data_IF_179845265270
#
_entry.id   IF_179845265270
#
_cell.length_a   1.000
_cell.length_b   1.000
_cell.length_c   1.000
_cell.angle_alpha   90.00
_cell.angle_beta   90.00
_cell.angle_gamma   90.00
#
_symmetry.space_group_name_H-M   'P 1'
#
loop_
_entity.id
_entity.type
_entity.pdbx_description
1 polymer ?
#
# COMPACT_ATOMS: atom_id res chain seq x y z
N UNK A 1 -1.71 12.95 -37.64
CA UNK A 1 -2.67 12.26 -37.24
C UNK A 1 -2.13 11.35 -36.03
N UNK A 2 -1.98 11.39 -34.82
CA UNK A 2 -1.81 10.39 -33.71
C UNK A 2 -2.44 9.40 -33.50
N UNK A 3 -1.46 8.36 -34.07
CA UNK A 3 -2.33 6.54 -33.38
C UNK A 3 -2.73 6.59 -31.98
N UNK A 4 -3.84 6.44 -31.74
CA UNK A 4 -4.39 6.68 -30.53
C UNK A 4 -3.72 5.59 -29.69
N UNK A 5 -2.82 5.01 -28.93
CA UNK A 5 -2.37 4.21 -27.93
C UNK A 5 -3.23 3.28 -27.08
N UNK A 6 -4.28 3.14 -27.09
CA UNK A 6 -5.09 2.36 -26.16
C UNK A 6 -6.21 1.56 -27.19
N UNK A 7 -6.45 0.90 -28.02
CA UNK A 7 -7.19 -0.24 -28.31
C UNK A 7 -6.66 -1.58 -27.98
N UNK A 8 -6.65 -2.10 -27.22
CA UNK A 8 -7.10 -3.57 -26.69
C UNK A 8 -8.08 -3.84 -25.96
N UNK A 9 -9.23 -4.54 -26.96
CA UNK A 9 -10.34 -4.45 -26.48
C UNK A 9 -9.70 -6.41 -25.97
N UNK A 10 -9.61 -6.64 -24.47
CA UNK A 10 -9.77 -7.80 -23.88
C UNK A 10 -10.56 -8.28 -24.15
N UNK A 11 -10.85 -9.67 -24.32
CA UNK A 11 -12.46 -10.51 -24.35
C UNK A 11 -12.50 -10.88 -23.34
N UNK A 12 -13.78 -10.66 -23.13
CA UNK A 12 -14.60 -10.51 -21.39
C UNK A 12 -14.25 -11.81 -20.71
N UNK A 13 -13.94 -12.93 -21.29
CA UNK A 13 -13.62 -14.49 -20.76
C UNK A 13 -12.58 -14.50 -20.46
N UNK A 14 -11.72 -13.67 -20.74
CA UNK A 14 -10.22 -13.56 -19.64
C UNK A 14 -10.22 -12.95 -18.36
N UNK A 15 -11.15 -12.37 -18.07
CA UNK A 15 -11.26 -11.16 -16.71
C UNK A 15 -11.42 -11.83 -15.49
N UNK A 16 -11.97 -13.19 -15.60
CA UNK A 16 -12.29 -13.81 -14.36
C UNK A 16 -11.20 -13.79 -13.32
N UNK A 17 -10.30 -13.32 -13.89
CA UNK A 17 -8.84 -13.25 -12.93
C UNK A 17 -8.54 -11.78 -12.79
N UNK A 18 -9.26 -11.15 -13.10
CA UNK A 18 -8.83 -9.77 -12.61
C UNK A 18 -9.86 -9.61 -11.65
N UNK A 19 -9.41 -8.49 -10.68
CA UNK A 19 -10.57 -7.64 -9.64
C UNK A 19 -11.15 -6.71 -10.20
N UNK A 20 -12.83 -6.93 -10.67
CA UNK A 20 -13.55 -5.93 -11.03
C UNK A 20 -14.02 -5.04 -10.28
N UNK A 21 -13.79 -3.99 -10.26
CA UNK A 21 -14.17 -2.55 -9.34
C UNK A 21 -15.09 -1.66 -10.63
N UNK A 22 -16.68 -2.00 -9.55
CA UNK A 22 -17.81 -1.20 -10.40
C UNK A 22 -17.81 -0.12 -9.78
N UNK A 23 -18.25 0.82 -10.91
CA UNK A 23 -18.23 2.36 -11.30
C UNK A 23 -19.27 2.63 -12.03
N UNK A 24 -20.00 3.73 -11.91
CA UNK A 24 -21.43 4.30 -12.42
C UNK A 24 -21.33 4.10 -13.57
N UNK A 25 -20.76 3.61 -14.48
CA UNK A 25 -21.09 3.96 -16.11
C UNK A 25 -20.15 2.48 -16.68
N UNK A 26 -19.41 2.11 -15.79
CA UNK A 26 -18.43 0.86 -16.71
C UNK A 26 -17.91 0.28 -15.37
N UNK A 27 -16.96 -0.63 -15.67
CA UNK A 27 -16.49 -1.76 -14.77
C UNK A 27 -14.87 -1.38 -15.26
N UNK A 28 -14.24 -1.00 -13.87
CA UNK A 28 -12.60 -1.10 -14.31
C UNK A 28 -11.97 -2.84 -13.85
N UNK A 29 -10.92 -3.12 -14.36
CA UNK A 29 -10.42 -4.12 -14.01
C UNK A 29 -8.98 -4.46 -13.80
N UNK A 30 -8.63 -4.82 -12.43
CA UNK A 30 -6.94 -4.32 -12.21
C UNK A 30 -6.28 -6.00 -12.37
N UNK A 31 -5.63 -6.06 -13.24
CA UNK A 31 -4.59 -7.07 -13.23
C UNK A 31 -5.14 -8.58 -13.44
N UNK A 32 -4.18 -10.19 -13.76
CA UNK A 32 -4.23 -10.93 -13.68
C UNK A 32 -3.77 -10.85 -11.78
N UNK A 33 -5.25 -11.51 -11.22
CA UNK A 33 -4.54 -11.46 -9.80
C UNK A 33 -4.51 -12.88 -9.55
N UNK A 34 -3.25 -13.24 -8.61
CA UNK A 34 -3.32 -14.83 -8.27
C UNK A 34 -4.29 -14.53 -6.85
N UNK A 35 -5.17 -15.47 -6.65
CA UNK A 35 -6.25 -15.71 -5.63
C UNK A 35 -5.64 -16.98 -4.51
N UNK A 36 -6.01 -16.40 -3.24
CA UNK A 36 -5.28 -17.74 -2.29
C UNK A 36 -6.62 -18.30 -2.54
N UNK A 37 -7.86 -17.81 -2.24
CA UNK A 37 -8.68 -18.26 -1.76
C UNK A 37 -9.66 -18.89 -3.87
N UNK A 38 -10.55 -19.68 -3.48
CA UNK A 38 -11.42 -19.90 -5.34
C UNK A 38 -11.75 -18.93 -5.93
N UNK A 39 -11.92 -17.11 -5.57
CA UNK A 39 -11.86 -16.49 -6.18
C UNK A 39 -11.13 -15.19 -5.72
N UNK A 40 -11.07 -14.07 -6.99
CA UNK A 40 -10.61 -13.48 -6.41
C UNK A 40 -11.90 -11.98 -5.34
N UNK A 41 -12.70 -12.36 -5.56
CA UNK A 41 -13.10 -10.82 -5.04
C UNK A 41 -13.32 -11.66 -3.72
N UNK A 42 -13.02 -12.94 -3.02
CA UNK A 42 -12.96 -12.82 -1.34
C UNK A 42 -11.46 -12.42 -1.11
N UNK A 43 -10.66 -12.72 -2.03
CA UNK A 43 -9.14 -12.18 -1.12
C UNK A 43 -8.98 -10.54 -1.42
N UNK A 44 -10.35 -9.81 -1.52
CA UNK A 44 -10.20 -8.14 -1.63
C UNK A 44 -11.76 -7.85 -1.45
N UNK A 45 -11.66 -6.63 -0.29
CA UNK A 45 -12.86 -6.47 -0.13
C UNK A 45 -12.64 -4.98 -1.04
N UNK A 46 -14.18 -4.50 -1.26
CA UNK A 46 -14.74 -3.73 -1.85
C UNK A 46 -15.69 -2.29 -1.10
N UNK A 47 -15.16 -1.38 -0.74
CA UNK A 47 -16.05 -0.11 0.20
C UNK A 47 -16.22 0.81 -0.78
N UNK A 48 -17.54 1.55 -1.13
CA UNK A 48 -17.98 2.42 -1.80
C UNK A 48 -18.19 3.56 -0.73
N UNK A 49 -17.07 4.70 -0.72
CA UNK A 49 -17.72 5.75 0.39
C UNK A 49 -17.64 7.01 -0.31
N UNK A 50 -18.36 7.99 -0.57
CA UNK A 50 -18.96 9.22 -1.62
C UNK A 50 -18.20 8.57 -2.89
N UNK A 51 -17.32 9.87 -3.54
CA UNK A 51 -16.77 9.71 -4.30
C UNK A 51 -15.44 8.78 -4.14
N UNK A 52 -14.84 8.22 -3.48
CA UNK A 52 -14.23 7.29 -2.83
C UNK A 52 -14.34 5.94 -2.93
N UNK A 53 -13.39 4.83 -3.96
CA UNK A 53 -13.87 3.61 -3.54
C UNK A 53 -12.48 3.09 -3.10
N UNK A 54 -12.91 1.81 -1.64
CA UNK A 54 -11.40 1.37 -1.17
C UNK A 54 -11.65 0.34 -1.41
N UNK A 55 -10.34 -0.48 -1.75
CA UNK A 55 -10.16 -1.74 -1.52
C UNK A 55 -9.32 -1.98 -1.11
N UNK A 56 -9.68 -3.17 -0.08
CA UNK A 56 -8.56 -3.80 0.95
C UNK A 56 -8.28 -4.94 0.65
N UNK A 57 -6.96 -5.58 0.80
CA UNK A 57 -6.60 -6.93 1.20
C UNK A 57 -7.82 -7.79 2.43
N UNK A 58 -8.12 -8.77 2.08
CA UNK A 58 -8.65 -9.39 3.27
C UNK A 58 -7.54 -10.48 3.70
N UNK A 59 -6.32 -10.84 3.11
CA UNK A 59 -4.74 -11.24 3.57
C UNK A 59 -3.25 -10.81 3.30
N UNK A 60 -2.98 -10.58 3.91
CA UNK A 60 -1.40 -10.02 3.51
C UNK A 60 -1.06 -10.88 2.23
N UNK A 61 -1.44 -11.90 2.30
CA UNK A 61 -0.62 -12.90 1.16
C UNK A 61 -1.10 -12.56 -0.07
N UNK A 62 -2.79 -11.65 -0.48
CA UNK A 62 -3.09 -11.24 -1.46
C UNK A 62 -2.32 -10.60 -2.01
N UNK A 63 -2.27 -10.87 -3.57
CA UNK A 63 -1.46 -10.11 -4.53
C UNK A 63 -1.31 -8.95 -4.78
N UNK A 64 -0.33 -8.41 -5.16
CA UNK A 64 0.26 -6.46 -5.35
C UNK A 64 -0.55 -5.88 -6.24
N UNK A 65 -1.06 -4.80 -6.30
CA UNK A 65 -1.54 -4.02 -7.19
C UNK A 65 -0.38 -3.35 -8.26
N UNK A 66 0.88 -3.18 -7.42
CA UNK A 66 1.60 -2.76 -8.25
C UNK A 66 2.00 -4.16 -9.84
N UNK A 67 2.54 -3.46 -10.92
CA UNK A 67 2.85 -3.88 -12.24
C UNK A 67 1.55 -4.23 -12.77
N UNK A 68 0.39 -3.88 -12.29
CA UNK A 68 -1.20 -4.84 -12.70
C UNK A 68 -1.78 -3.93 -13.60
N UNK A 69 -2.00 -4.66 -14.76
CA UNK A 69 -3.03 -3.82 -15.88
C UNK A 69 -3.97 -3.35 -15.56
N UNK A 70 -4.42 -2.21 -15.71
CA UNK A 70 -6.19 -1.54 -15.71
C UNK A 70 -6.73 -1.89 -17.40
N UNK A 71 -8.04 -2.30 -16.96
CA UNK A 71 -8.68 -2.72 -18.03
C UNK A 71 -9.90 -1.82 -18.01
N UNK A 72 -10.69 -1.73 -18.95
CA UNK A 72 -11.70 -0.87 -19.04
C UNK A 72 -12.70 -1.76 -19.90
N UNK A 73 -14.38 -2.63 -19.23
CA UNK A 73 -15.22 -3.17 -20.15
C UNK A 73 -15.95 -2.11 -21.03
N UNK A 74 -15.58 -0.83 -21.51
CA UNK A 74 -15.88 -0.08 -22.27
C UNK A 74 -15.12 0.75 -22.80
N UNK A 75 -15.04 1.05 -24.14
CA UNK A 75 -14.11 2.07 -24.68
C UNK A 75 -14.21 3.52 -24.53
N UNK A 76 -13.80 3.56 -23.07
CA UNK A 76 -13.73 4.85 -21.85
C UNK A 76 -12.43 5.36 -22.01
N UNK A 77 -11.59 6.03 -22.70
CA UNK A 77 -10.27 6.68 -22.56
C UNK A 77 -9.93 7.69 -21.44
N UNK A 78 -10.28 7.29 -19.96
CA UNK A 78 -9.71 8.33 -18.82
C UNK A 78 -9.25 9.48 -19.26
N UNK A 79 -9.34 10.76 -19.15
CA UNK A 79 -8.62 11.95 -19.99
C UNK A 79 -6.90 12.04 -19.05
N UNK A 80 -7.04 11.83 -18.34
CA UNK A 80 -5.81 11.24 -17.23
C UNK A 80 -6.12 10.21 -16.42
N UNK A 81 -4.98 9.34 -16.37
CA UNK A 81 -5.07 8.55 -15.06
C UNK A 81 -3.70 8.61 -14.32
N UNK A 82 -3.87 9.02 -12.67
CA UNK A 82 -2.77 8.88 -12.05
C UNK A 82 -2.65 8.01 -11.17
N UNK A 83 -1.87 7.34 -10.69
CA UNK A 83 -1.17 6.39 -10.08
C UNK A 83 -0.27 7.37 -8.69
N UNK A 84 -0.95 7.59 -7.48
CA UNK A 84 -0.55 8.37 -6.56
C UNK A 84 -0.14 6.99 -5.12
N UNK A 85 1.61 7.32 -5.40
CA UNK A 85 1.96 6.25 -3.97
C UNK A 85 1.80 6.65 -2.65
N UNK A 86 0.98 6.38 -1.79
CA UNK A 86 1.13 6.98 -0.43
C UNK A 86 2.63 5.91 0.41
N UNK A 87 3.53 6.93 0.75
CA UNK A 87 4.89 6.43 0.83
C UNK A 87 4.62 6.16 2.45
N UNK A 88 5.00 4.40 2.75
CA UNK A 88 5.14 4.29 4.28
C UNK A 88 6.09 3.30 4.43
N UNK A 89 6.42 2.92 5.66
CA UNK A 89 7.41 2.30 6.47
C UNK A 89 6.43 0.99 6.66
N UNK A 90 7.26 -0.25 6.47
CA UNK A 90 6.07 -1.50 6.72
C UNK A 90 6.90 -2.06 7.68
N UNK A 91 6.25 -2.22 8.80
CA UNK A 91 6.87 -2.81 10.13
C UNK A 91 6.62 -4.48 9.74
N UNK A 92 7.96 -5.29 10.11
CA UNK A 92 7.79 -6.71 9.58
C UNK A 92 7.52 -7.65 11.27
N UNK A 93 6.62 -7.33 11.52
CA UNK A 93 5.39 -7.90 12.87
C UNK A 93 3.99 -8.74 12.34
N UNK A 94 3.83 -9.55 13.31
CA UNK A 94 2.51 -10.48 12.91
C UNK A 94 1.45 -9.60 12.42
N UNK A 95 0.92 -10.23 11.61
CA UNK A 95 -0.90 -9.86 10.88
C UNK A 95 -1.78 -9.11 11.54
N UNK A 96 -1.89 -9.49 12.81
CA UNK A 96 -2.34 -8.42 13.94
C UNK A 96 -1.98 -6.75 14.22
N UNK A 97 -0.81 -6.52 13.88
CA UNK A 97 -0.07 -5.54 14.08
C UNK A 97 -0.08 -5.00 13.07
N UNK A 98 -0.42 -2.89 13.59
CA UNK A 98 0.00 -1.76 12.55
C UNK A 98 1.41 -2.02 11.91
N UNK A 99 1.03 -2.80 10.68
CA UNK A 99 2.69 -2.88 10.33
C UNK A 99 3.13 -1.93 9.03
N UNK A 100 1.79 -0.11 8.83
CA UNK A 100 2.26 0.70 8.33
C UNK A 100 2.38 2.11 8.87
N UNK A 101 3.35 2.53 8.54
CA UNK A 101 3.97 3.75 9.35
C UNK A 101 3.91 4.76 7.94
N UNK A 102 2.48 5.55 7.80
CA UNK A 102 2.68 6.24 6.79
C UNK A 102 3.96 7.31 6.79
N UNK A 103 4.69 7.56 5.86
CA UNK A 103 5.13 8.84 5.88
C UNK A 103 4.33 10.24 5.42
N UNK A 104 5.21 11.12 5.57
CA UNK A 104 4.30 12.60 4.27
C UNK A 104 4.84 13.00 3.19
N UNK A 105 5.40 11.60 2.26
CA UNK A 105 5.61 11.34 0.94
C UNK A 105 4.69 10.72 0.33
N UNK A 106 4.23 11.82 -0.74
CA UNK A 106 3.64 10.74 -1.87
C UNK A 106 4.12 11.13 -2.99
N UNK A 107 4.00 9.93 -4.25
CA UNK A 107 5.06 10.00 -5.54
C UNK A 107 3.62 9.55 -6.70
N UNK A 108 3.44 10.65 -7.08
CA UNK A 108 2.46 10.51 -8.24
C UNK A 108 3.25 10.33 -9.77
N UNK A 109 2.07 9.35 -10.39
CA UNK A 109 2.57 8.73 -11.70
C UNK A 109 1.61 8.84 -12.91
N UNK A 110 1.70 9.80 -13.50
CA UNK A 110 0.89 9.78 -15.18
C UNK A 110 1.27 8.54 -15.98
N UNK A 111 0.05 7.79 -15.85
CA UNK A 111 0.21 6.27 -16.83
C UNK A 111 -0.08 6.90 -17.91
N UNK A 112 1.21 6.41 -18.62
CA UNK A 112 1.12 6.48 -20.04
C UNK A 112 0.73 5.08 -20.66
N UNK A 113 0.81 4.17 -19.81
CA UNK A 113 0.56 2.76 -20.00
C UNK A 113 -0.85 2.41 -19.14
N UNK A 114 -1.71 1.39 -19.26
CA UNK A 114 -2.84 1.37 -18.75
C UNK A 114 -2.28 0.13 -17.55
N UNK A 115 -0.55 0.19 -17.13
CA UNK A 115 -0.49 -0.70 -16.46
C UNK A 115 0.43 0.22 -14.35
N UNK A 116 0.24 0.07 -13.90
CA UNK A 116 0.44 0.13 -12.64
C UNK A 116 1.79 -0.14 -12.42
N UNK A 117 2.85 1.42 -12.05
CA UNK A 117 3.94 1.05 -11.61
C UNK A 117 4.28 0.14 -10.55
N UNK A 118 5.79 -0.39 -10.70
CA UNK A 118 6.15 -1.19 -10.41
C UNK A 118 7.52 -0.25 -8.98
N UNK A 119 7.08 -0.53 -7.86
CA UNK A 119 7.53 0.27 -6.51
C UNK A 119 9.11 0.54 -6.32
N UNK A 120 9.93 -0.76 -7.14
CA UNK A 120 10.90 -1.03 -7.42
C UNK A 120 11.68 0.10 -8.40
N UNK A 121 11.02 0.59 -9.01
CA UNK A 121 10.78 1.54 -10.32
C UNK A 121 10.73 3.00 -9.69
N UNK A 122 9.88 2.97 -8.71
CA UNK A 122 9.95 4.11 -8.30
C UNK A 122 11.14 4.40 -7.09
N UNK A 123 11.42 3.39 -6.38
CA UNK A 123 12.52 3.63 -5.30
C UNK A 123 14.05 3.47 -5.31
N UNK A 124 14.44 3.47 -6.93
CA UNK A 124 15.39 3.87 -7.81
C UNK A 124 15.22 5.21 -8.13
N UNK A 125 14.34 5.97 -8.27
CA UNK A 125 14.52 7.46 -8.54
C UNK A 125 15.00 8.09 -7.65
N UNK A 126 15.90 9.00 -8.47
CA UNK A 126 16.86 9.90 -7.80
C UNK A 126 16.32 11.09 -6.94
N UNK A 127 15.30 11.88 -7.48
CA UNK A 127 14.46 12.49 -5.95
C UNK A 127 13.85 11.95 -5.59
N UNK A 128 13.15 10.98 -5.37
CA UNK A 128 12.36 9.86 -4.31
C UNK A 128 13.62 9.46 -3.42
N UNK A 129 14.66 8.96 -3.99
CA UNK A 129 16.07 8.55 -2.66
C UNK A 129 16.47 10.11 -1.59
N UNK A 130 16.14 11.01 -2.92
CA UNK A 130 16.55 12.15 -1.62
C UNK A 130 15.88 12.52 -0.79
N UNK A 131 14.04 12.89 -1.23
CA UNK A 131 12.94 13.42 -0.33
C UNK A 131 13.07 11.84 0.94
N UNK A 132 13.14 10.83 0.11
CA UNK A 132 13.35 9.57 1.83
C UNK A 132 14.15 9.61 2.39
N UNK A 133 15.80 9.82 2.37
CA UNK A 133 16.63 10.36 3.04
C UNK A 133 16.73 11.22 4.02
N UNK A 134 15.82 12.49 3.54
CA UNK A 134 15.77 13.69 4.86
C UNK A 134 14.11 13.46 5.33
N UNK A 135 13.23 12.58 4.72
CA UNK A 135 12.01 11.97 5.93
C UNK A 135 12.28 11.07 6.78
N UNK A 136 13.26 9.97 6.33
CA UNK A 136 13.75 8.59 7.30
C UNK A 136 14.27 9.02 8.61
N UNK A 137 15.25 10.29 8.79
CA UNK A 137 15.89 10.99 9.82
C UNK A 137 14.63 11.56 10.69
N UNK A 138 13.47 11.70 10.42
CA UNK A 138 12.72 12.26 11.22
C UNK A 138 11.43 11.44 11.60
N UNK A 139 10.79 9.92 10.72
CA UNK A 139 10.54 8.97 10.58
C UNK A 139 11.16 7.55 11.69
N UNK A 140 12.72 8.36 12.16
CA UNK A 140 13.16 6.80 13.11
C UNK A 140 12.50 7.06 14.75
N UNK A 141 12.24 8.02 15.22
CA UNK A 141 11.58 8.13 16.36
C UNK A 141 9.94 7.65 16.13
N UNK A 142 9.61 7.83 15.21
CA UNK A 142 8.18 7.16 15.12
C UNK A 142 7.85 5.79 14.87
N UNK A 143 9.35 5.30 13.94
CA UNK A 143 9.44 3.64 13.59
C UNK A 143 9.70 3.12 15.04
N UNK A 144 11.20 3.92 15.90
CA UNK A 144 11.46 3.12 16.82
C UNK A 144 10.54 3.26 18.27
N UNK A 145 9.23 4.03 18.14
CA UNK A 145 7.98 3.88 19.10
C UNK A 145 7.13 3.16 18.40
N UNK A 146 7.11 2.69 17.25
CA UNK A 146 5.95 1.76 17.15
C UNK A 146 6.56 0.30 17.50
N UNK A 147 8.04 0.08 17.22
CA UNK A 147 8.59 -1.04 17.17
C UNK A 147 8.75 -1.81 18.85
N UNK A 148 8.90 -0.70 19.93
CA UNK A 148 8.83 -0.61 21.26
C UNK A 148 7.37 -1.21 21.65
N UNK A 149 6.63 -0.26 21.30
CA UNK A 149 5.13 -0.45 21.58
C UNK A 149 4.57 -2.14 21.28
N UNK A 150 4.67 -2.49 19.70
CA UNK A 150 4.51 -3.75 19.51
C UNK A 150 4.76 -4.61 20.55
N UNK A 151 6.10 -4.89 20.90
CA UNK A 151 6.96 -5.48 21.01
C UNK A 151 6.68 -5.72 23.08
N UNK A 152 6.16 -4.90 23.48
CA UNK A 152 5.64 -4.12 24.92
C UNK A 152 4.57 -5.07 25.33
N UNK A 153 3.44 -4.98 24.05
CA UNK A 153 2.59 -6.03 24.32
C UNK A 153 2.31 -7.59 24.21
N UNK A 154 3.70 -7.96 24.36
CA UNK A 154 3.77 -9.40 24.33
C UNK A 154 4.21 -9.86 25.85
N UNK A 155 3.73 -10.94 26.51
CA UNK A 155 3.98 -11.36 27.52
C UNK A 155 5.90 -12.07 27.66
N UNK A 156 6.22 -11.26 28.46
CA UNK A 156 7.80 -11.37 28.41
C UNK A 156 8.25 -13.06 28.07
N UNK A 157 7.59 -13.99 28.73
CA UNK A 157 8.21 -15.35 28.72
C UNK A 157 7.45 -15.55 26.95
N UNK A 158 6.82 -15.59 26.96
CA UNK A 158 6.41 -16.00 25.53
C UNK A 158 7.24 -15.56 24.67
N UNK A 159 7.52 -14.02 24.99
CA UNK A 159 8.41 -13.99 23.90
C UNK A 159 9.75 -14.49 23.75
N UNK A 160 10.10 -14.60 25.19
CA UNK A 160 11.52 -14.81 24.91
C UNK A 160 11.95 -17.21 24.38
N UNK A 161 10.28 -17.33 24.61
CA UNK A 161 10.20 -18.93 23.92
C UNK A 161 9.83 -18.79 22.65
N UNK A 162 8.86 -18.13 22.28
CA UNK A 162 8.78 -18.42 20.96
C UNK A 162 10.35 -17.18 19.70
N UNK A 163 10.25 -16.21 20.27
CA UNK A 163 11.29 -15.54 19.38
C UNK A 163 12.54 -15.02 20.59
N UNK A 164 13.42 -15.45 20.65
CA UNK A 164 14.51 -15.52 21.34
C UNK A 164 15.20 -14.08 20.83
N UNK A 165 15.28 -14.15 19.54
CA UNK A 165 16.20 -13.03 18.93
C UNK A 165 15.80 -11.99 19.28
N UNK A 166 14.37 -12.19 19.03
CA UNK A 166 13.36 -10.72 18.59
C UNK A 166 13.15 -10.05 20.18
N UNK A 167 12.72 -11.18 21.19
CA UNK A 167 13.33 -10.83 22.56
C UNK A 167 14.74 -9.80 22.92
N UNK A 168 15.88 -10.60 22.49
CA UNK A 168 17.14 -9.67 23.27
C UNK A 168 17.34 -8.67 22.14
N UNK A 169 17.07 -8.88 21.06
CA UNK A 169 16.84 -7.25 20.57
C UNK A 169 15.87 -6.26 20.88
N UNK A 170 14.57 -6.37 21.51
CA UNK A 170 14.06 -5.30 22.25
C UNK A 170 14.31 -4.82 23.49
N UNK A 171 15.44 -6.17 24.26
CA UNK A 171 15.70 -5.71 25.19
C UNK A 171 16.58 -4.45 25.46
N UNK A 172 17.55 -4.98 24.22
CA UNK A 172 19.06 -4.15 24.10
C UNK A 172 18.36 -2.38 23.62
N UNK A 173 16.63 -2.58 22.74
CA UNK A 173 16.42 -0.99 22.25
C UNK A 173 15.75 -0.40 23.22
N UNK A 174 14.81 -1.13 23.93
CA UNK A 174 13.98 -0.32 24.96
C UNK A 174 13.80 0.66 25.89
N UNK A 175 15.15 0.97 26.22
CA UNK A 175 15.87 2.00 26.95
C UNK A 175 16.73 2.90 26.54
N UNK A 176 16.72 3.06 25.11
CA UNK A 176 17.84 3.52 24.50
C UNK A 176 17.05 4.99 24.68
N UNK A 177 18.68 6.20 24.60
CA UNK A 177 18.40 7.78 24.72
C UNK A 177 18.00 8.15 23.25
N UNK A 178 17.23 9.02 23.50
CA UNK A 178 17.23 10.23 21.58
C UNK A 178 17.54 10.18 21.24
N UNK A 179 19.30 10.48 21.59
CA UNK A 179 20.15 10.66 20.98
C UNK A 179 21.01 9.52 19.81
N UNK A 180 20.67 8.41 20.54
CA UNK A 180 21.08 7.18 19.67
C UNK A 180 19.95 6.56 19.12
N UNK A 181 18.89 6.62 19.37
CA UNK A 181 17.58 6.19 18.21
C UNK A 181 17.91 6.91 16.89
N UNK A 182 18.59 7.86 16.78
CA UNK A 182 19.16 8.41 14.76
C UNK A 182 20.55 7.62 15.20
N UNK A 183 20.85 6.45 15.53
CA UNK A 183 21.90 6.00 14.77
C UNK A 183 21.24 4.43 14.70
N UNK A 184 20.14 4.24 14.86
CA UNK A 184 19.71 2.62 14.60
C UNK A 184 19.72 2.39 13.19
N UNK A 185 19.50 1.53 12.73
CA UNK A 185 19.20 0.45 11.32
C UNK A 185 17.81 0.61 11.07
N UNK A 186 17.12 0.97 10.38
CA UNK A 186 15.70 1.00 10.24
C UNK A 186 15.67 -0.66 10.01
N UNK A 187 16.12 -0.87 9.01
CA UNK A 187 15.90 -2.56 8.46
C UNK A 187 16.74 -3.83 9.72
N UNK A 188 17.20 -3.57 9.88
CA UNK A 188 18.40 -4.29 10.63
C UNK A 188 17.60 -4.53 11.99
N UNK A 189 18.06 -3.09 12.86
CA UNK A 189 17.64 -3.13 14.62
C UNK A 189 16.10 -3.03 14.14
N UNK A 190 15.23 -2.46 13.61
CA UNK A 190 13.82 -2.25 13.73
C UNK A 190 12.32 -3.07 12.78
N UNK A 191 13.24 -3.99 12.19
CA UNK A 191 12.95 -4.60 11.11
C UNK A 191 11.87 -3.94 10.18
N UNK A 192 12.14 -3.16 9.63
CA UNK A 192 10.72 -2.34 9.09
C UNK A 192 11.72 -1.69 7.54
N UNK A 193 10.86 -2.07 6.64
CA UNK A 193 10.94 -2.07 5.30
C UNK A 193 10.56 -0.70 4.95
N UNK A 194 11.43 -0.10 3.63
CA UNK A 194 10.35 1.08 2.81
C UNK A 194 9.42 0.62 1.77
N UNK A 195 8.10 0.86 2.12
CA UNK A 195 7.22 0.67 1.52
C UNK A 195 6.21 1.15 0.93
N UNK A 196 5.43 0.82 0.55
CA UNK A 196 3.47 1.97 0.37
C UNK A 196 2.61 1.18 0.97
N UNK A 197 2.15 2.14 1.50
CA UNK A 197 0.21 1.81 2.45
C UNK A 197 -0.50 1.76 1.79
N UNK A 198 -0.44 2.53 0.34
CA UNK A 198 -1.69 2.24 -0.69
C UNK A 198 -1.00 2.82 -1.99
N UNK A 199 -1.65 2.66 -3.23
CA UNK A 199 -2.04 3.36 -4.37
C UNK A 199 -3.42 4.01 -4.86
N UNK A 200 -3.38 5.24 -5.09
CA UNK A 200 -4.40 5.87 -5.06
C UNK A 200 -4.41 6.46 -6.80
N UNK A 201 -5.28 5.70 -7.29
CA UNK A 201 -5.72 6.19 -8.75
C UNK A 201 -7.24 7.33 -8.95
N UNK A 202 -6.60 8.09 -9.59
CA UNK A 202 -6.97 9.39 -9.88
C UNK A 202 -7.99 9.14 -11.23
N UNK A 203 -8.86 8.95 -11.77
CA UNK A 203 -9.80 8.45 -12.78
C UNK A 203 -10.59 9.45 -12.97
N UNK A 204 -9.84 10.83 -14.21
CA UNK A 204 -10.65 11.87 -14.89
C UNK A 204 -11.48 11.53 -15.43
N UNK A 205 -12.62 11.26 -15.96
CA UNK A 205 -13.44 11.50 -16.89
C UNK A 205 -14.17 12.93 -17.66
N UNK A 206 -14.96 13.03 -18.58
CA UNK A 206 -15.56 13.94 -19.01
C UNK A 206 -16.81 14.76 -18.15
N UNK A 207 -17.03 13.90 -17.31
CA UNK A 207 -18.73 13.90 -16.12
C UNK A 207 -17.96 13.94 -14.94
N UNK A 208 -17.09 12.66 -14.39
CA UNK A 208 -17.15 12.30 -12.69
C UNK A 208 -15.44 12.32 -12.41
N UNK A 209 -15.05 12.67 -11.59
CA UNK A 209 -13.44 12.08 -11.23
C UNK A 209 -13.73 11.05 -10.12
N UNK A 210 -13.12 9.68 -9.85
CA UNK A 210 -13.32 8.56 -9.58
C UNK A 210 -12.14 8.42 -8.98
N UNK A 211 -12.09 8.02 -7.27
CA UNK A 211 -10.68 7.86 -6.83
C UNK A 211 -11.21 6.86 -6.14
N UNK A 212 -9.73 5.58 -6.49
CA UNK A 212 -9.77 4.21 -6.06
C UNK A 212 -8.60 4.37 -5.23
N UNK A 213 -8.96 3.98 -4.15
CA UNK A 213 -7.42 3.45 -3.02
C UNK A 213 -7.18 1.96 -2.93
N UNK A 214 -6.16 1.81 -3.84
CA UNK A 214 -5.85 -0.19 -3.68
C UNK A 214 -5.00 0.03 -2.57
N UNK A 215 -5.53 -0.23 -1.34
CA UNK A 215 -4.62 -0.25 0.13
C UNK A 215 -4.34 -1.65 0.07
N UNK A 216 -2.50 -1.71 0.66
CA UNK A 216 -2.09 -3.04 1.50
C UNK A 216 -2.50 -2.98 2.80
N UNK A 217 -3.19 -2.31 3.42
CA UNK A 217 -3.89 -2.77 4.98
C UNK A 217 -4.73 -3.25 4.80
N UNK A 218 -4.94 -4.07 5.26
CA UNK A 218 -6.18 -5.16 5.94
C UNK A 218 -7.38 -4.71 6.21
N UNK A 219 -8.71 -4.78 5.85
CA UNK A 219 -9.84 -4.08 6.34
C UNK A 219 -9.78 -3.82 8.09
N UNK A 220 -9.32 -4.96 8.28
CA UNK A 220 -9.72 -4.76 9.72
C UNK A 220 -8.97 -4.18 10.67
N UNK A 221 -8.08 -2.70 10.24
CA UNK A 221 -7.40 -2.43 11.00
C UNK A 221 -7.46 -1.00 11.43
N UNK A 222 -8.47 -0.85 10.90
CA UNK A 222 -9.50 1.06 10.42
C UNK A 222 -10.64 1.36 11.24
N UNK A 223 -11.00 0.50 12.23
CA UNK A 223 -12.22 0.83 12.85
C UNK A 223 -10.84 1.93 14.17
N UNK A 224 -10.41 2.12 14.46
CA UNK A 224 -9.66 3.12 15.68
C UNK A 224 -9.30 4.36 14.41
N UNK A 225 -8.99 4.06 13.23
CA UNK A 225 -8.27 5.52 12.58
C UNK A 225 -9.59 6.27 11.62
N UNK A 226 -10.60 6.18 12.17
CA UNK A 226 -11.70 6.69 11.08
C UNK A 226 -11.80 8.49 11.09
N UNK A 227 -11.00 8.64 12.46
CA UNK A 227 -11.23 10.22 13.03
C UNK A 227 -9.90 11.10 12.44
N UNK A 228 -9.11 11.13 11.61
CA UNK A 228 -8.46 11.72 11.56
C UNK A 228 -7.94 12.10 9.36
N UNK A 229 -8.60 11.74 8.64
CA UNK A 229 -8.50 11.76 7.29
C UNK A 229 -10.03 12.97 7.00
N UNK A 230 -10.92 13.68 7.82
CA UNK A 230 -11.61 14.48 7.40
C UNK A 230 -11.16 15.63 8.53
N UNK A 231 -10.35 16.41 7.95
CA UNK A 231 -10.60 18.34 8.51
C UNK A 231 -9.66 18.72 7.45
#
# INVERSE_FOLDING_TARGET
MSKNQYEETTQLGELDQYLKISLDNYNLFIGKMYSINENISEDYAIDYKNDTIWVFKEFLESDTFEGKKIVFDKNILPKNLIAKYIISYHFDGTEKANQYIDTNISVNYTLSELTIPYFDTIKQDSLFVRKIAEEQSKMKEKIYSNYINYYNHFPKDELKICCPTDYNNYNKLKNLAQKDIKKLDIEEDLKTYLGYSSIILELADNKKKNIIVLSNKTRNFDETTKENIIK
#
